data_IF_324048415678
#
_entry.id   IF_324048415678
#
_cell.length_a   1.000
_cell.length_b   1.000
_cell.length_c   1.000
_cell.angle_alpha   90.00
_cell.angle_beta   90.00
_cell.angle_gamma   90.00
#
_symmetry.space_group_name_H-M   'P 1'
#
loop_
_entity.id
_entity.type
_entity.pdbx_description
1 polymer ?
#
# COMPACT_ATOMS: atom_id res chain seq x y z
N UNK A 1 -29.96 -24.78 -15.62
CA UNK A 1 -30.28 -23.06 -15.58
C UNK A 1 -28.78 -23.09 -14.38
N UNK A 2 -27.40 -22.62 -15.51
CA UNK A 2 -26.15 -22.18 -14.66
C UNK A 2 -26.28 -21.12 -13.93
N UNK A 3 -25.73 -20.81 -12.82
CA UNK A 3 -25.43 -19.97 -12.00
C UNK A 3 -24.66 -18.58 -12.98
N UNK A 4 -24.99 -17.10 -12.46
CA UNK A 4 -24.85 -16.04 -13.30
C UNK A 4 -23.39 -16.02 -12.71
N UNK A 5 -22.38 -16.06 -13.54
CA UNK A 5 -21.14 -15.56 -13.36
C UNK A 5 -20.71 -14.28 -12.66
N UNK A 6 -20.29 -14.47 -11.36
CA UNK A 6 -19.97 -13.08 -10.70
C UNK A 6 -19.12 -12.10 -11.19
N UNK A 7 -19.91 -11.44 -11.78
CA UNK A 7 -18.37 -10.39 -12.03
C UNK A 7 -18.08 -9.30 -11.45
N UNK A 8 -17.04 -10.08 -10.84
CA UNK A 8 -15.79 -9.31 -9.89
C UNK A 8 -15.29 -8.14 -10.00
N UNK A 9 -15.85 -6.75 -9.87
CA UNK A 9 -15.70 -5.58 -10.52
C UNK A 9 -14.33 -5.42 -9.37
N UNK A 10 -13.45 -4.23 -9.91
CA UNK A 10 -11.70 -4.69 -9.07
C UNK A 10 -11.84 -3.07 -8.97
N UNK A 11 -11.99 -2.30 -7.59
CA UNK A 11 -11.74 -1.17 -7.29
C UNK A 11 -10.05 -0.89 -7.12
N UNK A 12 -9.42 -0.47 -8.20
CA UNK A 12 -8.19 0.12 -8.01
C UNK A 12 -7.77 1.28 -7.29
N UNK A 13 -7.53 1.16 -6.43
CA UNK A 13 -7.54 2.46 -5.53
C UNK A 13 -5.85 2.95 -6.01
N UNK A 14 -5.94 4.24 -6.73
CA UNK A 14 -4.54 4.69 -7.56
C UNK A 14 -4.27 6.20 -6.67
N UNK A 15 -3.22 6.52 -6.72
CA UNK A 15 -3.23 8.01 -6.30
C UNK A 15 -3.11 8.56 -7.60
N UNK A 16 -3.78 9.59 -7.85
CA UNK A 16 -3.49 10.43 -8.80
C UNK A 16 -2.55 10.48 -9.55
N UNK A 17 -2.43 10.18 -10.90
CA UNK A 17 -1.43 10.23 -11.92
C UNK A 17 -2.41 11.19 -13.03
N UNK A 18 -2.31 12.02 -13.87
CA UNK A 18 -3.76 12.67 -14.72
C UNK A 18 -3.35 11.89 -16.11
N UNK A 19 -4.62 10.34 -15.91
CA UNK A 19 -4.62 9.33 -16.71
C UNK A 19 -5.57 9.29 -17.81
N UNK A 20 -5.90 9.62 -18.68
CA UNK A 20 -6.52 9.86 -20.09
C UNK A 20 -8.12 8.74 -19.81
N UNK A 21 -8.85 9.33 -20.74
CA UNK A 21 -10.30 8.80 -21.54
C UNK A 21 -9.21 7.42 -22.00
N UNK A 22 -10.16 6.25 -21.47
CA UNK A 22 -9.84 4.96 -21.86
C UNK A 22 -9.68 4.09 -21.33
N UNK A 23 -10.07 4.26 -19.84
CA UNK A 23 -10.28 2.82 -18.87
C UNK A 23 -11.32 1.91 -18.97
N UNK A 24 -11.38 0.66 -18.68
CA UNK A 24 -12.07 -0.62 -19.18
C UNK A 24 -13.36 -0.50 -18.12
N UNK A 25 -14.26 -1.09 -18.09
CA UNK A 25 -15.60 -0.35 -17.84
C UNK A 25 -15.74 -1.14 -16.17
N UNK A 26 -14.78 -2.06 -15.90
CA UNK A 26 -14.59 -3.11 -14.66
C UNK A 26 -13.50 -1.99 -13.70
N UNK A 27 -13.14 -1.18 -14.01
CA UNK A 27 -11.95 -0.38 -13.19
C UNK A 27 -12.69 1.03 -12.32
N UNK A 28 -12.57 1.61 -11.43
CA UNK A 28 -12.98 2.60 -10.68
C UNK A 28 -12.19 3.28 -10.25
N UNK A 29 -11.73 4.61 -10.42
CA UNK A 29 -10.44 5.45 -9.52
C UNK A 29 -11.32 6.04 -8.60
N UNK A 30 -10.77 6.12 -7.18
CA UNK A 30 -11.50 7.22 -5.84
C UNK A 30 -10.17 7.49 -5.56
N UNK A 31 -10.48 9.06 -5.20
CA UNK A 31 -9.68 9.84 -4.09
C UNK A 31 -9.42 9.49 -2.85
N UNK A 32 -8.20 9.67 -2.10
CA UNK A 32 -8.72 10.04 -1.15
C UNK A 32 -7.74 11.37 -0.46
N UNK A 33 -8.35 11.86 0.45
CA UNK A 33 -7.75 13.24 1.00
C UNK A 33 -5.99 13.07 0.82
N UNK A 34 -5.74 14.14 0.54
CA UNK A 34 -3.72 14.14 1.21
C UNK A 34 -3.96 14.47 2.13
N UNK A 35 -3.30 13.48 3.24
CA UNK A 35 -3.39 13.52 4.60
C UNK A 35 -1.20 13.49 5.10
N UNK A 36 -1.07 13.18 3.77
CA UNK A 36 1.09 12.98 4.02
C UNK A 36 1.58 14.32 3.26
N UNK A 37 2.27 14.30 3.70
CA UNK A 37 3.56 15.65 2.92
C UNK A 37 4.09 15.28 1.78
N UNK A 38 4.42 16.28 0.53
CA UNK A 38 3.90 16.35 -0.54
C UNK A 38 5.39 14.96 -0.86
N UNK A 39 4.82 14.53 -2.09
CA UNK A 39 5.79 12.98 -2.32
C UNK A 39 7.01 13.58 -3.13
N UNK A 40 6.82 14.66 -3.98
CA UNK A 40 8.03 15.60 -4.99
C UNK A 40 9.37 15.89 -3.78
N UNK A 41 9.24 16.25 -2.18
CA UNK A 41 9.78 16.35 -1.57
C UNK A 41 10.16 15.51 -0.60
N UNK A 42 9.65 14.54 -0.91
CA UNK A 42 9.72 13.19 0.36
C UNK A 42 11.55 12.79 0.61
N UNK A 43 12.15 13.02 -0.30
CA UNK A 43 13.84 12.53 0.15
C UNK A 43 14.03 13.22 1.12
N UNK A 44 13.81 15.13 1.26
CA UNK A 44 14.19 15.54 2.32
C UNK A 44 14.15 15.34 3.67
N UNK A 45 12.73 14.33 3.84
CA UNK A 45 13.04 14.19 4.85
C UNK A 45 11.65 12.55 5.09
N UNK A 46 12.45 11.50 4.63
CA UNK A 46 11.94 10.24 4.00
C UNK A 46 11.72 9.77 5.45
N UNK A 47 12.12 10.15 6.55
CA UNK A 47 11.42 9.09 7.66
C UNK A 47 9.74 9.52 8.31
N UNK A 48 10.06 10.84 8.13
CA UNK A 48 8.52 11.57 8.45
C UNK A 48 7.56 11.43 7.59
N UNK A 49 8.09 11.49 6.37
CA UNK A 49 7.38 10.93 5.11
C UNK A 49 6.77 9.80 5.34
N UNK A 50 7.62 8.44 5.72
CA UNK A 50 6.76 7.13 5.91
C UNK A 50 5.85 6.97 7.21
N UNK A 51 6.03 7.69 8.00
CA UNK A 51 5.52 7.43 9.20
C UNK A 51 4.26 8.36 9.09
N UNK A 52 4.45 9.35 8.08
CA UNK A 52 2.72 9.95 7.85
C UNK A 52 1.80 9.16 7.42
N UNK A 53 2.48 8.63 6.10
CA UNK A 53 2.20 7.13 5.25
C UNK A 53 1.42 6.12 6.41
N UNK A 54 2.26 5.44 7.42
CA UNK A 54 1.69 4.51 8.08
C UNK A 54 0.66 4.54 9.07
N UNK A 55 0.31 5.96 9.57
CA UNK A 55 -0.36 6.89 10.42
C UNK A 55 -2.07 7.42 10.02
N UNK A 56 -1.71 8.11 8.90
CA UNK A 56 -2.44 8.95 8.57
C UNK A 56 -3.42 8.70 7.75
N UNK A 57 -2.82 7.86 6.42
CA UNK A 57 -3.81 7.40 5.43
C UNK A 57 -4.81 5.90 5.55
N UNK A 58 -4.81 5.32 7.40
CA UNK A 58 -5.71 4.04 7.20
C UNK A 58 -7.21 4.89 8.10
N UNK A 59 -7.12 5.70 8.23
CA UNK A 59 -8.89 6.40 8.45
C UNK A 59 -9.48 7.37 6.94
N UNK A 60 -8.87 7.96 6.45
CA UNK A 60 -9.42 8.36 5.39
C UNK A 60 -9.59 7.37 4.29
N UNK A 61 -9.10 5.69 4.16
CA UNK A 61 -9.10 4.76 3.48
C UNK A 61 -10.45 4.21 4.03
N UNK A 62 -10.67 4.17 5.47
CA UNK A 62 -11.81 3.08 6.05
C UNK A 62 -13.01 4.07 5.99
N UNK A 63 -12.82 5.53 5.42
CA UNK A 63 -14.14 6.21 4.90
C UNK A 63 -14.47 6.01 3.74
N UNK A 64 -13.46 5.91 2.81
CA UNK A 64 -13.81 5.55 1.38
C UNK A 64 -14.16 4.22 1.57
N UNK A 65 -14.36 3.50 2.11
CA UNK A 65 -14.77 1.78 1.75
C UNK A 65 -16.25 2.14 2.32
N UNK A 66 -16.41 2.72 3.37
CA UNK A 66 -18.08 3.31 3.50
C UNK A 66 -18.61 3.76 2.64
N UNK A 67 -18.04 4.75 1.49
CA UNK A 67 -18.60 5.11 0.30
C UNK A 67 -18.61 4.74 -1.05
N UNK A 68 -18.02 3.05 -0.92
CA UNK A 68 -18.56 2.01 -1.73
C UNK A 68 -19.71 1.60 -1.58
N UNK A 69 -20.29 1.45 -3.55
CA UNK A 69 -21.48 1.21 -3.56
C UNK A 69 -21.50 -0.82 -3.23
N UNK A 70 -20.47 -1.01 -4.11
CA UNK A 70 -20.13 -2.51 -4.04
C UNK A 70 -19.70 -3.28 -2.75
N UNK A 71 -19.52 -4.15 -2.31
CA UNK A 71 -18.92 -4.90 -1.51
C UNK A 71 -17.61 -5.69 -1.59
N UNK A 72 -16.43 -4.82 -0.61
CA UNK A 72 -15.07 -5.00 -1.31
C UNK A 72 -15.00 -6.58 -0.70
N UNK A 73 -14.69 -7.25 -2.16
CA UNK A 73 -14.33 -8.74 -2.41
C UNK A 73 -12.88 -9.33 -1.78
N UNK A 74 -11.96 -8.43 -1.91
CA UNK A 74 -10.16 -8.65 -1.64
C UNK A 74 -9.74 -7.06 -1.72
N UNK A 75 -8.47 -7.03 -1.02
CA UNK A 75 -7.63 -5.63 -0.75
C UNK A 75 -6.36 -6.51 -1.32
N UNK A 76 -6.08 -5.49 -2.40
CA UNK A 76 -4.65 -5.63 -2.97
C UNK A 76 -4.23 -4.11 -2.48
N UNK A 77 -3.12 -4.71 -1.69
CA UNK A 77 -2.28 -3.51 -1.23
C UNK A 77 -0.54 -3.87 -1.52
N UNK A 78 0.00 -2.33 -1.44
CA UNK A 78 1.40 -2.22 -1.60
C UNK A 78 1.73 -2.83 0.17
N UNK A 79 2.86 -3.84 0.00
CA UNK A 79 3.53 -3.89 1.21
C UNK A 79 3.44 -3.44 2.51
N UNK A 80 3.62 -2.16 1.84
CA UNK A 80 4.21 -0.88 2.97
C UNK A 80 3.10 -0.35 3.87
N UNK A 81 1.58 -0.28 3.15
CA UNK A 81 0.53 0.08 4.02
C UNK A 81 0.38 -1.56 4.73
N UNK A 82 1.05 -1.51 5.96
CA UNK A 82 0.55 -2.30 6.92
C UNK A 82 -0.75 -2.28 7.57
N UNK A 83 -1.06 -0.94 7.60
CA UNK A 83 -3.04 -0.44 8.09
C UNK A 83 -3.51 -1.74 7.30
N UNK A 84 -3.68 -1.52 6.07
CA UNK A 84 -4.46 -2.32 4.78
C UNK A 84 -5.24 -3.56 5.60
N UNK A 85 -3.61 -4.50 5.77
CA UNK A 85 -3.74 -6.10 7.20
C UNK A 85 -4.96 -5.63 7.87
N UNK A 86 -4.36 -4.80 8.62
CA UNK A 86 -5.18 -4.46 9.97
C UNK A 86 -7.01 -4.31 9.45
N UNK A 87 -6.40 -3.05 8.68
CA UNK A 87 -8.34 -3.11 8.34
C UNK A 87 -9.28 -4.03 7.27
N UNK A 88 -8.12 -4.93 6.34
CA UNK A 88 -9.16 -6.06 6.20
C UNK A 88 -9.25 -7.11 7.20
N UNK A 89 -8.69 -7.30 8.32
CA UNK A 89 -8.57 -8.09 9.65
C UNK A 89 -9.82 -7.68 10.46
N UNK A 90 -10.22 -6.64 10.42
CA UNK A 90 -11.75 -5.83 10.98
C UNK A 90 -12.19 -5.76 9.97
N UNK A 91 -12.54 -5.55 8.99
CA UNK A 91 -13.77 -5.57 7.53
C UNK A 91 -14.34 -7.22 7.07
N UNK A 92 -13.17 -8.17 7.68
CA UNK A 92 -13.41 -9.46 6.91
C UNK A 92 -13.68 -9.35 5.51
N UNK A 93 -11.84 -9.01 5.39
CA UNK A 93 -11.76 -9.19 3.16
C UNK A 93 -10.66 -9.70 3.50
N UNK A 94 -9.91 -10.64 2.28
CA UNK A 94 -8.84 -11.22 2.43
C UNK A 94 -7.82 -9.95 1.84
N UNK A 95 -6.50 -10.39 2.09
CA UNK A 95 -5.62 -9.24 1.70
C UNK A 95 -4.78 -9.36 0.92
N UNK A 96 -4.10 -9.17 -0.13
CA UNK A 96 -3.38 -9.40 -1.35
C UNK A 96 -2.42 -8.69 -0.87
N UNK A 97 -0.97 -8.72 -0.58
CA UNK A 97 0.33 -7.82 -0.45
C UNK A 97 1.05 -8.13 -1.47
N UNK A 98 1.16 -6.77 -2.27
CA UNK A 98 1.84 -6.72 -3.03
C UNK A 98 3.47 -6.04 -2.94
N UNK A 99 4.66 -6.49 -3.71
CA UNK A 99 5.48 -6.06 -3.23
C UNK A 99 6.28 -5.09 -4.50
N UNK A 100 6.55 -4.21 -4.56
CA UNK A 100 6.34 -3.54 -5.75
C UNK A 100 8.52 -3.25 -6.45
N UNK A 101 9.07 -3.64 -5.40
CA UNK A 101 10.59 -3.66 -5.74
C UNK A 101 10.98 -5.29 -5.72
N UNK A 102 12.29 -5.58 -6.12
CA UNK A 102 12.69 -6.56 -6.43
C UNK A 102 12.54 -8.01 -5.72
N UNK A 103 12.60 -8.88 -5.54
CA UNK A 103 12.54 -9.83 -4.59
C UNK A 103 14.17 -10.25 -3.72
N UNK A 104 15.06 -9.56 -4.19
CA UNK A 104 16.14 -9.52 -3.24
C UNK A 104 15.82 -8.43 -2.38
N UNK A 105 15.38 -7.01 -2.77
CA UNK A 105 15.00 -6.08 -1.41
C UNK A 105 13.96 -7.01 -0.81
N UNK A 106 12.99 -7.76 -0.77
CA UNK A 106 12.06 -8.42 -0.02
C UNK A 106 12.97 -9.25 0.90
N UNK A 107 13.68 -9.96 0.35
CA UNK A 107 14.45 -10.87 0.84
C UNK A 107 15.23 -10.38 1.87
N UNK A 108 15.92 -9.27 1.89
CA UNK A 108 16.78 -8.30 2.78
C UNK A 108 16.01 -7.93 3.82
N UNK A 109 15.15 -7.47 3.81
CA UNK A 109 14.14 -6.71 4.80
C UNK A 109 13.50 -7.96 5.90
N UNK A 110 12.44 -9.04 4.72
CA UNK A 110 12.12 -10.38 5.67
C UNK A 110 13.61 -10.92 6.52
N UNK A 111 14.40 -10.86 6.13
CA UNK A 111 15.31 -11.41 6.99
C UNK A 111 16.78 -10.36 7.49
N UNK A 112 16.23 -9.22 7.85
CA UNK A 112 16.87 -7.96 8.67
C UNK A 112 17.78 -8.47 9.57
N UNK A 113 16.76 -9.29 10.52
CA UNK A 113 17.42 -9.83 11.81
C UNK A 113 18.47 -10.46 11.50
N UNK A 114 18.71 -11.37 10.29
CA UNK A 114 20.28 -11.76 10.48
C UNK A 114 20.97 -10.45 9.96
N UNK A 115 21.11 -9.52 9.91
CA UNK A 115 22.06 -8.57 9.42
C UNK A 115 22.25 -7.88 11.11
N UNK A 116 21.66 -8.03 11.56
CA UNK A 116 21.44 -7.57 13.21
C UNK A 116 22.17 -8.61 13.77
N UNK A 117 22.23 -10.10 13.67
CA UNK A 117 22.06 -10.94 14.41
C UNK A 117 23.91 -11.17 13.74
N UNK A 118 24.29 -11.10 12.83
CA UNK A 118 25.81 -11.03 12.52
C UNK A 118 26.52 -10.16 12.21
N UNK A 119 26.43 -8.77 12.86
CA UNK A 119 26.65 -7.30 12.99
C UNK A 119 27.29 -6.86 11.86
N UNK A 120 26.27 -6.84 10.79
CA UNK A 120 26.39 -6.50 9.13
C UNK A 120 25.02 -5.48 9.18
N UNK A 121 24.65 -4.84 10.82
CA UNK A 121 23.69 -3.52 11.26
C UNK A 121 24.14 -3.28 12.52
N UNK A 122 24.27 -1.90 12.74
CA UNK A 122 23.96 -0.59 11.74
C UNK A 122 24.76 -0.44 11.05
N UNK A 123 25.39 -0.31 9.77
CA UNK A 123 26.24 0.31 8.60
C UNK A 123 27.06 1.09 8.94
N UNK A 124 28.64 1.13 9.46
CA UNK A 124 29.33 2.18 9.54
C UNK A 124 29.41 3.24 8.59
N UNK A 125 29.13 4.58 8.26
CA UNK A 125 29.04 5.09 7.08
C UNK A 125 29.57 6.08 7.74
N UNK A 126 30.30 6.29 8.65
CA UNK A 126 31.20 7.22 8.80
C UNK A 126 32.69 6.88 8.38
N UNK A 127 33.22 6.18 6.99
CA UNK A 127 34.09 6.69 6.36
C UNK A 127 35.30 7.35 6.22
N UNK A 128 35.92 6.89 7.35
CA UNK A 128 37.02 7.70 7.69
C UNK A 128 38.26 6.50 7.04
N UNK A 129 38.66 6.84 5.96
CA UNK A 129 39.96 6.52 5.34
C UNK A 129 41.17 7.08 5.96
#
# INVERSE_FOLDING_TARGET
MEPPAKSSTCHLLALPYPGRDGKPANVRFCTLPNVIPSELARAKDFPSFLEAVFTKMEEPFEQLLDLLQLPVTILLADTYMDWAVRVGNRRNFPVASLWTMSASALSVLHHFYLLVKNQHFPVNLSGTK
#
